data_IF_914707347383
#
_entry.id   IF_914707347383
#
_cell.length_a   1.000
_cell.length_b   1.000
_cell.length_c   1.000
_cell.angle_alpha   90.00
_cell.angle_beta   90.00
_cell.angle_gamma   90.00
#
_symmetry.space_group_name_H-M   'P 1'
#
loop_
_entity.id
_entity.type
_entity.pdbx_description
1 polymer ?
#
# COMPACT_ATOMS: atom_id res chain seq x y z
N UNK A 1 0.64 -6.13 -11.31
CA UNK A 1 0.85 -4.78 -10.98
C UNK A 1 2.05 -4.58 -12.47
N UNK A 2 1.56 -3.56 -12.79
CA UNK A 2 2.41 -2.83 -14.12
C UNK A 2 4.28 -2.87 -13.29
N UNK A 3 5.04 -2.30 -14.52
CA UNK A 3 6.72 -2.05 -14.35
C UNK A 3 6.51 -0.13 -13.99
N UNK A 4 5.90 0.23 -14.28
CA UNK A 4 5.66 1.52 -14.20
C UNK A 4 5.10 2.12 -12.74
N UNK A 5 4.20 1.55 -12.20
CA UNK A 5 3.54 1.50 -11.18
C UNK A 5 4.35 1.17 -9.81
N UNK A 6 5.05 0.12 -10.66
CA UNK A 6 6.04 -0.65 -9.56
C UNK A 6 7.62 0.56 -9.07
N UNK A 7 8.16 1.35 -10.75
CA UNK A 7 8.75 2.35 -10.14
C UNK A 7 8.45 3.59 -9.35
N UNK A 8 7.31 3.78 -9.95
CA UNK A 8 6.50 4.77 -8.97
C UNK A 8 6.47 4.64 -7.68
N UNK A 9 5.98 4.08 -6.88
CA UNK A 9 5.90 3.34 -5.43
C UNK A 9 7.93 3.26 -5.36
N UNK A 10 8.56 2.42 -6.01
CA UNK A 10 10.09 2.56 -5.42
C UNK A 10 10.54 4.14 -5.72
N UNK A 11 10.37 5.02 -6.34
CA UNK A 11 10.05 6.41 -6.49
C UNK A 11 10.04 7.39 -5.05
N UNK A 12 8.28 7.10 -5.02
CA UNK A 12 7.69 8.13 -3.58
C UNK A 12 9.06 7.39 -2.17
N UNK A 13 9.02 5.82 -2.34
CA UNK A 13 9.92 5.75 -1.18
C UNK A 13 11.17 5.49 -1.12
N UNK A 14 11.62 6.48 -2.66
CA UNK A 14 13.77 6.18 -2.22
C UNK A 14 14.08 7.34 -1.34
N UNK A 15 13.24 8.13 -0.40
CA UNK A 15 13.69 9.20 0.94
C UNK A 15 13.86 7.91 2.12
N UNK A 16 12.75 7.26 1.94
CA UNK A 16 13.25 5.78 2.64
C UNK A 16 13.71 4.46 2.51
N UNK A 17 14.81 4.73 1.69
CA UNK A 17 15.92 4.21 1.26
C UNK A 17 16.99 4.29 2.30
N UNK A 18 17.53 5.01 2.66
CA UNK A 18 18.66 5.75 3.28
C UNK A 18 19.33 4.87 4.64
N UNK A 19 20.42 4.28 4.73
CA UNK A 19 20.94 4.13 5.97
C UNK A 19 20.00 4.27 7.38
N UNK A 20 19.79 3.22 8.12
CA UNK A 20 19.79 3.36 9.32
C UNK A 20 18.31 3.31 9.70
N UNK A 21 17.73 3.11 9.16
CA UNK A 21 15.84 2.32 9.37
C UNK A 21 15.98 0.87 9.34
N UNK A 22 15.86 -0.23 10.72
CA UNK A 22 15.64 -1.34 10.21
C UNK A 22 14.84 -1.84 9.58
N UNK A 23 13.67 -1.99 9.46
CA UNK A 23 12.58 -2.29 8.80
C UNK A 23 12.05 -2.19 7.22
N UNK A 24 12.91 -1.50 6.13
CA UNK A 24 12.40 -1.33 5.19
C UNK A 24 12.18 -2.16 4.04
N UNK A 25 12.74 -2.90 3.69
CA UNK A 25 12.88 -3.18 2.57
C UNK A 25 11.39 -4.70 2.76
N UNK A 26 11.14 -4.57 3.82
CA UNK A 26 10.01 -5.65 4.27
C UNK A 26 8.83 -5.06 4.14
N UNK A 27 9.29 -3.10 4.50
CA UNK A 27 7.68 -2.69 4.48
C UNK A 27 7.51 -2.47 3.08
N UNK A 28 8.84 -2.40 2.11
CA UNK A 28 7.92 -1.94 0.76
C UNK A 28 7.78 -3.09 0.12
N UNK A 29 8.19 -4.25 0.52
CA UNK A 29 7.49 -5.83 -0.04
C UNK A 29 6.38 -5.69 0.25
N UNK A 30 5.86 -5.50 1.41
CA UNK A 30 4.27 -5.80 2.49
C UNK A 30 3.67 -4.75 1.47
N UNK A 31 3.85 -2.86 1.30
CA UNK A 31 3.68 -2.46 0.36
C UNK A 31 2.72 -2.98 -1.28
N UNK A 32 3.81 -3.07 -1.51
CA UNK A 32 4.08 -3.86 -3.01
C UNK A 32 2.78 -5.09 -2.91
N UNK A 33 2.90 -6.28 -2.09
CA UNK A 33 1.91 -7.20 -1.98
C UNK A 33 0.11 -6.77 -1.54
N UNK A 34 0.42 -5.66 -0.57
CA UNK A 34 -1.16 -5.23 -0.56
C UNK A 34 -1.36 -4.49 -1.67
N UNK A 35 -0.89 -3.56 -2.36
CA UNK A 35 -1.14 -3.18 -3.69
C UNK A 35 -1.09 -4.18 -4.80
N UNK A 36 -1.02 -5.29 -5.19
CA UNK A 36 -1.18 -6.24 -5.96
C UNK A 36 -2.12 -6.51 -6.01
N UNK A 37 -2.54 -7.29 -4.42
CA UNK A 37 -3.86 -7.42 -4.08
C UNK A 37 -4.91 -6.73 -4.43
N UNK A 38 -4.82 -5.25 -4.40
CA UNK A 38 -5.55 -4.63 -4.71
C UNK A 38 -6.21 -4.64 -5.88
N UNK A 39 -4.92 -4.58 -7.00
CA UNK A 39 -5.03 -4.59 -8.24
C UNK A 39 -5.89 -6.03 -8.73
N UNK A 40 -4.75 -7.03 -8.30
CA UNK A 40 -5.89 -8.53 -8.63
C UNK A 40 -7.16 -8.67 -8.33
N UNK A 41 -8.06 -8.25 -7.20
CA UNK A 41 -9.73 -7.76 -7.18
C UNK A 41 -10.14 -6.73 -7.85
N UNK A 42 -9.49 -5.87 -8.27
CA UNK A 42 -9.82 -4.62 -9.32
C UNK A 42 -9.01 -3.92 -10.02
N UNK A 43 -9.64 -5.19 -11.37
CA UNK A 43 -8.68 -4.74 -12.79
C UNK A 43 -9.47 -3.57 -13.29
N UNK A 44 -10.01 -3.28 -13.28
CA UNK A 44 -10.74 -1.75 -13.57
C UNK A 44 -10.06 -0.73 -13.64
N UNK A 45 -8.96 -0.34 -12.36
CA UNK A 45 -8.37 0.58 -11.92
C UNK A 45 -7.00 0.50 -12.88
N UNK A 46 -6.88 -0.67 -13.52
CA UNK A 46 -5.47 -0.24 -14.86
C UNK A 46 -3.97 -0.08 -14.01
N UNK A 47 -4.07 -1.13 -12.73
CA UNK A 47 -3.33 -0.32 -11.89
C UNK A 47 -2.19 0.69 -11.72
N UNK A 48 -3.22 2.01 -11.71
CA UNK A 48 -3.13 3.01 -11.73
C UNK A 48 -3.12 3.50 -9.93
N UNK A 49 -2.30 3.99 -9.17
CA UNK A 49 -2.48 4.40 -7.50
C UNK A 49 -3.06 5.39 -7.31
N UNK A 50 -3.41 6.52 -8.54
CA UNK A 50 -4.25 7.69 -8.14
C UNK A 50 -5.81 7.12 -7.87
N UNK A 51 -6.08 6.05 -9.03
CA UNK A 51 -7.53 5.36 -9.24
C UNK A 51 -7.67 4.52 -7.35
N UNK A 52 -6.76 4.06 -6.77
CA UNK A 52 -6.98 3.89 -5.23
C UNK A 52 -7.19 4.68 -4.08
N UNK A 53 -8.43 4.15 -4.15
CA UNK A 53 -8.97 5.29 -2.88
C UNK A 53 -9.31 4.06 -2.00
N UNK A 54 -10.73 5.04 -0.65
CA UNK A 54 -10.73 4.11 0.27
C UNK A 54 -11.61 2.90 -0.02
N UNK A 55 -12.58 2.79 -1.16
CA UNK A 55 -12.83 1.99 -1.35
C UNK A 55 -12.50 0.35 -1.46
N UNK A 56 -11.29 0.71 -2.42
CA UNK A 56 -10.30 -0.53 -2.45
C UNK A 56 -9.43 -0.90 -1.61
N UNK A 57 -9.01 -0.32 -0.44
CA UNK A 57 -8.60 0.00 0.70
C UNK A 57 -9.54 -0.87 1.66
N UNK A 58 -11.03 -0.54 1.67
CA UNK A 58 -12.04 -1.09 2.42
C UNK A 58 -12.12 -2.84 2.12
N UNK A 59 -11.90 -2.86 0.78
CA UNK A 59 -12.22 -4.18 -0.25
C UNK A 59 -11.05 -5.54 0.45
N UNK A 60 -9.53 -4.39 0.65
CA UNK A 60 -8.46 -5.26 1.11
C UNK A 60 -8.96 -5.71 2.81
N UNK A 61 -9.33 -5.00 3.10
CA UNK A 61 -9.65 -5.41 4.58
C UNK A 61 -10.38 -5.76 5.12
N UNK A 62 -10.91 -6.35 4.09
CA UNK A 62 -12.42 -7.35 4.20
C UNK A 62 -11.69 -8.75 3.86
N UNK A 63 -10.91 -8.85 2.65
CA UNK A 63 -10.17 -9.82 2.16
C UNK A 63 -9.28 -10.15 3.23
N UNK A 64 -8.54 -9.12 3.84
CA UNK A 64 -7.49 -9.65 4.94
C UNK A 64 -8.12 -9.65 6.56
N UNK A 65 -9.44 -9.77 6.51
CA UNK A 65 -9.95 -10.21 7.81
C UNK A 65 -9.12 -11.11 8.85
N UNK A 66 -9.11 -12.05 8.31
CA UNK A 66 -8.33 -13.08 8.88
C UNK A 66 -7.38 -13.01 9.67
N UNK A 67 -6.73 -12.17 8.91
CA UNK A 67 -5.27 -11.11 9.90
C UNK A 67 -5.33 -10.92 11.65
N UNK A 68 -4.11 -11.27 12.12
CA UNK A 68 -4.21 -10.43 13.34
C UNK A 68 -4.39 -8.95 13.16
N UNK A 69 -5.01 -8.23 14.51
CA UNK A 69 -4.70 -6.96 14.37
C UNK A 69 -3.23 -6.29 14.71
N UNK A 70 -2.31 -6.79 14.61
CA UNK A 70 -1.36 -6.09 15.17
C UNK A 70 -0.71 -6.14 13.46
N UNK A 71 -0.95 -7.17 12.81
CA UNK A 71 -0.28 -7.17 11.24
C UNK A 71 -1.13 -6.34 10.58
N UNK A 72 -2.44 -6.03 10.79
CA UNK A 72 -3.42 -5.05 9.81
C UNK A 72 -2.49 -3.73 10.57
N UNK A 73 -2.65 -3.28 11.52
CA UNK A 73 -1.81 -2.33 12.35
C UNK A 73 -0.44 -2.05 11.50
N UNK A 74 0.49 -3.02 11.84
CA UNK A 74 1.61 -2.93 10.56
C UNK A 74 1.04 -1.99 9.08
N UNK A 75 0.23 -2.99 8.32
CA UNK A 75 -0.19 -3.14 7.31
C UNK A 75 -0.69 -1.42 6.91
N UNK A 76 -1.40 -1.02 7.80
CA UNK A 76 -2.20 0.41 7.76
C UNK A 76 -1.06 1.64 8.06
N UNK A 77 -0.16 1.39 8.71
CA UNK A 77 1.24 2.53 9.12
C UNK A 77 1.94 2.59 7.56
N UNK A 78 1.92 1.54 7.21
CA UNK A 78 2.84 1.18 5.82
C UNK A 78 1.95 1.93 4.45
N UNK A 79 0.57 1.45 4.42
CA UNK A 79 -0.14 2.32 3.15
C UNK A 79 -0.21 3.73 3.99
N UNK A 80 -0.44 4.40 5.19
CA UNK A 80 -0.51 5.45 5.82
C UNK A 80 0.40 6.19 5.29
N UNK A 81 1.29 5.91 5.23
CA UNK A 81 3.04 6.31 5.30
C UNK A 81 3.15 6.79 3.85
N UNK A 82 2.62 5.44 3.04
CA UNK A 82 2.85 5.32 1.32
C UNK A 82 2.00 6.59 0.62
N UNK A 83 0.68 6.76 1.51
CA UNK A 83 -0.35 7.56 0.86
C UNK A 83 -0.16 9.17 0.90
N UNK A 84 0.81 9.09 2.43
CA UNK A 84 1.04 10.89 2.32
C UNK A 84 2.16 11.22 1.75
N UNK A 85 3.36 10.21 1.56
CA UNK A 85 4.65 10.40 0.51
C UNK A 85 3.59 10.56 -0.86
N UNK A 86 3.45 10.06 -1.21
CA UNK A 86 2.96 9.99 -2.56
C UNK A 86 1.77 11.35 -3.34
N UNK A 87 1.62 11.81 -2.07
CA UNK A 87 0.33 12.69 -1.68
C UNK A 87 -0.78 12.48 -2.47
N UNK A 88 -1.18 11.10 -2.40
CA UNK A 88 -2.92 10.79 -2.81
C UNK A 88 -3.98 11.35 -1.96
N UNK A 89 -4.87 11.70 -3.05
CA UNK A 89 -5.99 12.18 -2.13
C UNK A 89 -6.73 11.54 -1.51
N UNK A 90 -6.69 10.23 -1.61
CA UNK A 90 -7.58 9.11 -1.38
C UNK A 90 -6.93 9.05 1.00
N UNK A 91 -8.17 9.07 1.79
CA UNK A 91 -7.63 8.82 3.08
C UNK A 91 -7.29 7.15 2.87
N UNK A 92 -6.62 6.66 3.86
CA UNK A 92 -6.66 5.13 4.16
C UNK A 92 -7.33 5.44 4.91
N UNK A 93 -8.59 4.38 5.31
CA UNK A 93 -9.08 3.66 6.31
C UNK A 93 -8.13 2.96 7.36
N UNK A 94 -8.76 3.10 8.51
CA UNK A 94 -8.40 2.30 9.11
C UNK A 94 -8.87 0.76 9.09
N UNK A 95 -8.10 -0.35 8.91
CA UNK A 95 -8.55 -1.51 9.50
C UNK A 95 -9.94 -1.73 10.52
N UNK A 96 -10.97 -2.36 10.70
CA UNK A 96 -11.67 -2.60 11.28
C UNK A 96 -11.25 -4.33 11.96
#
# INVERSE_FOLDING_TARGET
MNRDTKKQILAVMAPYHKRGIPFRRKQIKRLIAILDDIFIHEPYLGERLQKVGKRQIIGYWQRTRCETAQVRAEKYAILKLFFEMAQLTGRVPRPK
#
